data_IF_299449758385
#
_entry.id   IF_299449758385
#
_cell.length_a   1.000
_cell.length_b   1.000
_cell.length_c   1.000
_cell.angle_alpha   90.00
_cell.angle_beta   90.00
_cell.angle_gamma   90.00
#
_symmetry.space_group_name_H-M   'P 1'
#
loop_
_entity.id
_entity.type
_entity.pdbx_description
1 polymer ?
#
# COMPACT_ATOMS: atom_id res chain seq x y z
N UNK A 1 -2.47 -19.88 19.85
CA UNK A 1 -3.26 -18.21 20.35
C UNK A 1 -2.91 -17.37 19.44
N UNK A 2 -3.90 -16.22 19.45
CA UNK A 2 -3.96 -15.59 18.91
C UNK A 2 -3.52 -14.68 19.56
N UNK A 3 -3.12 -12.99 19.58
CA UNK A 3 -2.66 -12.16 20.17
C UNK A 3 -2.95 -10.48 19.51
N UNK A 4 -3.16 -10.16 20.47
CA UNK A 4 -3.31 -8.63 20.32
C UNK A 4 -1.91 -7.33 19.76
N UNK A 5 -1.91 -7.16 18.65
CA UNK A 5 -0.75 -6.57 17.77
C UNK A 5 -1.02 -5.22 18.06
N UNK A 6 0.19 -4.69 18.61
CA UNK A 6 0.16 -3.37 18.72
C UNK A 6 1.08 -2.62 17.63
N UNK A 7 1.47 -3.25 16.96
CA UNK A 7 2.42 -2.62 16.36
C UNK A 7 2.54 -3.18 14.81
N UNK A 8 2.10 -2.22 13.36
CA UNK A 8 2.60 -3.28 12.34
C UNK A 8 1.02 -3.96 11.42
N UNK A 9 1.95 -4.42 9.90
CA UNK A 9 0.49 -4.82 9.63
C UNK A 9 -0.12 -6.12 10.02
N UNK A 10 -1.44 -5.94 10.79
CA UNK A 10 -1.53 -7.07 11.45
C UNK A 10 -2.38 -8.08 10.40
N UNK A 11 -1.16 -9.73 10.92
CA UNK A 11 -1.77 -10.99 10.46
C UNK A 11 -2.87 -11.61 11.14
N UNK A 12 -4.04 -11.79 9.98
CA UNK A 12 -5.06 -12.33 10.56
C UNK A 12 -5.22 -13.61 11.25
N UNK A 13 -4.05 -14.30 10.67
CA UNK A 13 -3.65 -15.70 11.22
C UNK A 13 -3.48 -15.93 12.84
N UNK A 14 -2.01 -14.71 13.01
CA UNK A 14 -1.65 -14.25 14.33
C UNK A 14 -1.75 -13.66 15.46
N UNK A 15 -3.27 -12.88 14.68
CA UNK A 15 -3.97 -11.68 15.75
C UNK A 15 -5.23 -11.77 15.77
N UNK A 16 -5.70 -10.89 16.39
CA UNK A 16 -6.92 -10.47 16.45
C UNK A 16 -6.98 -9.14 15.91
N UNK A 17 -8.20 -9.39 15.02
CA UNK A 17 -8.75 -8.29 13.84
C UNK A 17 -9.98 -7.83 13.77
N UNK A 18 -10.56 -6.64 13.64
CA UNK A 18 -11.64 -6.29 13.38
C UNK A 18 -11.59 -6.70 11.38
N UNK A 19 -12.15 -7.04 11.13
CA UNK A 19 -12.43 -6.91 9.53
C UNK A 19 -12.58 -5.85 8.82
N UNK A 20 -14.11 -4.53 9.02
CA UNK A 20 -13.81 -3.66 8.50
C UNK A 20 -14.52 -3.57 7.04
N UNK A 21 -15.78 -4.85 6.87
CA UNK A 21 -15.70 -5.35 5.99
C UNK A 21 -17.35 -4.36 5.14
N UNK A 22 -17.57 -3.27 6.16
CA UNK A 22 -19.00 -2.65 5.61
C UNK A 22 -18.11 -0.94 5.29
N UNK A 23 -17.06 -0.84 6.16
CA UNK A 23 -16.01 0.51 5.15
C UNK A 23 -15.60 0.30 3.77
N UNK A 24 -14.94 -1.30 3.99
CA UNK A 24 -13.91 -1.60 2.72
C UNK A 24 -14.78 -1.61 1.99
N UNK A 25 -16.11 -1.76 1.54
CA UNK A 25 -17.30 -2.16 0.62
C UNK A 25 -17.69 -0.89 -0.26
N UNK A 26 -17.89 0.30 1.00
CA UNK A 26 -18.16 1.69 1.04
C UNK A 26 -17.30 2.05 0.28
N UNK A 27 -15.69 2.08 0.56
CA UNK A 27 -14.71 2.70 -0.32
C UNK A 27 -14.42 1.86 -1.54
N UNK A 28 -14.75 0.91 -1.62
CA UNK A 28 -14.45 0.70 -2.98
C UNK A 28 -15.55 0.83 -4.16
N UNK A 29 -17.09 1.23 -3.46
CA UNK A 29 -17.92 1.44 -4.64
C UNK A 29 -17.34 3.29 -4.69
N UNK A 30 -17.17 3.69 -3.42
CA UNK A 30 -16.82 5.32 -3.86
C UNK A 30 -15.60 5.50 -4.87
N UNK A 31 -14.85 4.24 -5.20
CA UNK A 31 -13.51 3.90 -6.12
C UNK A 31 -14.38 3.78 -7.33
N UNK A 32 -15.57 3.12 -7.73
CA UNK A 32 -16.40 2.93 -8.45
C UNK A 32 -16.49 3.91 -9.26
N UNK A 33 -17.11 4.90 -8.04
CA UNK A 33 -17.80 5.79 -8.82
C UNK A 33 -16.98 6.57 -8.85
N UNK A 34 -15.21 6.51 -9.35
CA UNK A 34 -14.50 7.74 -9.73
C UNK A 34 -14.56 8.68 -8.80
N UNK A 35 -14.80 8.42 -7.35
CA UNK A 35 -14.44 9.41 -6.40
C UNK A 35 -12.84 9.40 -5.42
N UNK A 36 -12.58 11.25 -5.50
CA UNK A 36 -11.31 11.28 -4.65
C UNK A 36 -11.73 10.81 -3.31
N UNK A 37 -11.18 10.19 -2.57
CA UNK A 37 -11.47 9.45 -1.24
C UNK A 37 -10.06 10.09 -0.18
N UNK A 38 -10.38 10.92 0.85
CA UNK A 38 -9.36 11.12 1.93
C UNK A 38 -9.97 10.63 3.54
N UNK A 39 -8.92 9.70 3.53
CA UNK A 39 -9.20 9.06 4.72
C UNK A 39 -8.52 9.82 5.72
N UNK A 40 -8.93 10.43 6.94
CA UNK A 40 -8.91 10.78 8.47
C UNK A 40 -8.74 10.39 9.73
N UNK A 41 -7.92 9.82 9.73
CA UNK A 41 -8.05 8.77 11.51
C UNK A 41 -6.88 9.45 11.84
N UNK A 42 -6.54 9.64 13.44
CA UNK A 42 -5.31 9.65 13.84
C UNK A 42 -4.09 8.81 13.72
N UNK A 43 -3.36 9.38 14.06
CA UNK A 43 -1.96 8.05 14.09
C UNK A 43 -1.86 6.94 14.67
N UNK A 44 -1.43 5.85 14.02
CA UNK A 44 -1.73 4.14 14.55
C UNK A 44 -3.30 3.59 14.26
N UNK A 45 -4.19 3.88 13.87
CA UNK A 45 -5.47 3.82 14.17
C UNK A 45 -5.86 2.74 12.82
N UNK A 46 -4.49 1.72 12.16
CA UNK A 46 -4.31 1.11 10.69
C UNK A 46 -4.95 1.78 9.98
N UNK A 47 -4.91 2.53 9.72
CA UNK A 47 -5.26 3.31 8.23
C UNK A 47 -4.54 2.47 6.92
N UNK A 48 -3.13 2.40 7.15
CA UNK A 48 -2.25 1.61 6.25
C UNK A 48 -2.93 0.44 6.23
N UNK A 49 -2.67 -0.25 7.35
CA UNK A 49 -3.61 -1.83 7.16
C UNK A 49 -5.00 -1.88 6.20
N UNK A 50 -6.03 -1.38 6.68
CA UNK A 50 -7.08 -0.63 5.98
C UNK A 50 -6.77 -0.32 4.41
N UNK A 51 -5.82 0.47 4.36
CA UNK A 51 -5.59 0.62 2.44
C UNK A 51 -5.66 -0.43 2.17
N UNK A 52 -4.52 -1.15 2.21
CA UNK A 52 -4.19 -2.45 1.80
C UNK A 52 -5.33 -3.45 1.70
N UNK A 53 -5.87 -3.59 2.58
CA UNK A 53 -7.16 -4.46 2.65
C UNK A 53 -7.99 -4.41 1.60
N UNK A 54 -8.30 -2.59 1.20
CA UNK A 54 -9.09 -2.10 0.54
C UNK A 54 -8.65 -2.65 -1.10
N UNK A 55 -7.23 -2.28 -1.28
CA UNK A 55 -6.67 -2.71 -2.16
C UNK A 55 -6.81 -4.76 -3.19
N UNK A 56 -6.09 -5.00 -1.80
CA UNK A 56 -6.64 -6.67 -2.10
C UNK A 56 -7.81 -6.86 -2.57
N UNK A 57 -8.84 -6.52 -1.69
CA UNK A 57 -10.37 -6.59 -1.94
C UNK A 57 -11.12 -6.09 -3.53
N UNK A 58 -10.01 -5.07 -3.57
CA UNK A 58 -10.22 -4.72 -4.99
C UNK A 58 -9.72 -5.11 -6.35
N UNK A 59 -8.78 -5.67 -6.02
CA UNK A 59 -8.11 -6.36 -7.06
C UNK A 59 -8.35 -7.97 -7.13
N UNK A 60 -8.96 -8.75 -5.88
CA UNK A 60 -9.31 -10.02 -5.87
C UNK A 60 -10.71 -10.36 -6.61
N UNK A 61 -11.69 -8.70 -6.37
CA UNK A 61 -13.24 -8.56 -6.74
C UNK A 61 -13.07 -8.93 -8.39
N UNK A 62 -12.25 -7.50 -8.71
CA UNK A 62 -12.09 -7.19 -10.23
C UNK A 62 -10.49 -6.97 -10.57
N UNK A 63 -9.74 -7.80 -11.44
CA UNK A 63 -9.38 -7.63 -12.62
C UNK A 63 -8.29 -6.93 -13.13
N UNK A 64 -9.64 -5.65 -13.07
CA UNK A 64 -9.62 -4.50 -14.12
C UNK A 64 -8.86 -3.51 -13.33
N UNK A 65 -8.48 -3.59 -12.29
CA UNK A 65 -8.00 -2.31 -11.55
C UNK A 65 -6.77 -2.72 -11.66
N UNK A 66 -5.82 -1.85 -11.92
CA UNK A 66 -4.48 -1.52 -11.63
C UNK A 66 -3.99 -0.77 -10.52
N UNK A 67 -4.00 -1.19 -9.26
CA UNK A 67 -3.43 -0.07 -8.18
C UNK A 67 -1.76 -0.04 -8.17
N UNK A 68 -1.91 1.63 -7.88
CA UNK A 68 0.01 2.47 -7.71
C UNK A 68 -0.60 2.62 -6.56
N UNK A 69 0.95 1.86 -5.54
CA UNK A 69 0.60 2.51 -4.36
C UNK A 69 1.63 3.69 -3.95
N UNK A 70 1.60 4.39 -3.70
CA UNK A 70 2.76 5.16 -3.57
C UNK A 70 3.20 6.22 -1.74
N UNK A 71 4.02 6.14 -1.54
CA UNK A 71 4.25 6.63 -0.12
C UNK A 71 5.03 7.95 0.17
N UNK A 72 4.29 9.26 0.00
CA UNK A 72 5.26 10.34 0.30
C UNK A 72 5.74 10.56 1.21
N UNK A 73 5.89 9.34 2.31
CA UNK A 73 6.68 9.96 3.59
C UNK A 73 8.21 10.42 3.13
N UNK A 74 8.26 9.85 2.12
CA UNK A 74 10.07 9.27 1.90
C UNK A 74 10.49 10.46 1.65
N UNK A 75 9.54 11.57 0.89
CA UNK A 75 10.00 12.33 0.13
C UNK A 75 10.05 13.54 0.70
N UNK A 76 9.79 14.04 2.12
CA UNK A 76 9.22 15.23 2.64
C UNK A 76 10.87 16.25 2.53
N UNK A 77 12.03 15.40 2.62
CA UNK A 77 13.29 16.61 2.83
C UNK A 77 14.43 16.20 0.90
N UNK A 78 13.63 15.53 -0.16
CA UNK A 78 14.41 15.83 -1.11
C UNK A 78 14.09 16.72 -2.18
N UNK A 79 15.36 17.25 -2.72
CA UNK A 79 15.09 18.34 -3.67
C UNK A 79 13.87 18.18 -4.31
N UNK A 80 13.63 19.26 -5.25
CA UNK A 80 12.27 19.33 -6.41
C UNK A 80 13.02 17.89 -7.01
N UNK A 81 14.34 17.98 -8.00
CA UNK A 81 14.47 17.05 -8.64
C UNK A 81 15.03 15.86 -8.28
N UNK A 82 15.51 15.14 -6.95
CA UNK A 82 15.35 13.80 -6.65
C UNK A 82 14.07 13.81 -6.48
N UNK A 83 12.87 14.59 -6.06
CA UNK A 83 11.67 14.07 -5.87
C UNK A 83 10.92 13.28 -7.21
N UNK A 84 11.53 14.23 -8.27
CA UNK A 84 11.02 13.56 -9.67
C UNK A 84 11.49 12.21 -10.01
N UNK A 85 12.71 12.23 -9.93
CA UNK A 85 13.56 11.31 -10.13
C UNK A 85 13.25 9.38 -9.36
N UNK A 86 12.62 9.99 -8.15
CA UNK A 86 12.50 8.86 -6.66
C UNK A 86 11.37 8.70 -7.59
N UNK A 87 10.26 9.93 -7.85
CA UNK A 87 8.97 9.22 -7.88
C UNK A 87 8.35 8.47 -9.37
N UNK A 88 9.18 9.20 -10.26
CA UNK A 88 9.38 7.88 -11.53
C UNK A 88 9.99 6.59 -11.49
N UNK A 89 10.97 6.10 -10.35
CA UNK A 89 11.07 5.03 -9.96
C UNK A 89 10.14 4.49 -9.19
N UNK A 90 9.66 4.97 -8.66
CA UNK A 90 9.16 3.99 -7.99
C UNK A 90 7.33 3.92 -8.24
N UNK A 91 6.96 4.78 -9.45
CA UNK A 91 5.68 4.58 -10.36
C UNK A 91 6.37 3.31 -10.84
N UNK A 92 7.59 3.33 -11.88
CA UNK A 92 7.92 2.19 -12.82
C UNK A 92 8.26 0.74 -11.84
N UNK A 93 8.59 0.95 -10.69
CA UNK A 93 8.41 -0.24 -9.82
C UNK A 93 7.25 -1.20 -9.26
N UNK A 94 6.35 -0.18 -8.98
CA UNK A 94 5.22 -0.32 -8.79
C UNK A 94 4.05 -0.83 -9.40
N UNK A 95 4.58 -0.54 -10.85
CA UNK A 95 3.72 -0.96 -11.91
C UNK A 95 4.59 -2.38 -12.79
N UNK A 96 5.94 -2.99 -12.31
CA UNK A 96 6.78 -3.89 -12.70
C UNK A 96 6.05 -4.49 -11.56
N UNK A 97 5.95 -4.43 -10.46
CA UNK A 97 5.09 -5.41 -9.28
C UNK A 97 3.95 -5.80 -9.30
N UNK A 98 3.07 -5.03 -10.02
CA UNK A 98 1.77 -5.18 -10.58
C UNK A 98 1.75 -6.59 -11.24
N UNK A 99 2.74 -5.90 -12.17
CA UNK A 99 2.50 -7.50 -13.57
C UNK A 99 2.74 -8.90 -13.00
N UNK A 100 4.05 -8.54 -11.83
CA UNK A 100 4.65 -9.45 -11.41
C UNK A 100 3.39 -10.40 -10.53
N UNK A 101 2.65 -9.72 -9.89
CA UNK A 101 1.65 -10.18 -8.92
C UNK A 101 0.54 -10.85 -9.76
N UNK A 102 -0.07 -10.13 -11.31
CA UNK A 102 -0.45 -10.72 -12.11
C UNK A 102 -0.18 -11.80 -12.28
N UNK A 103 1.28 -12.11 -12.72
CA UNK A 103 1.72 -13.11 -13.31
C UNK A 103 1.63 -14.19 -13.23
N UNK A 104 2.09 -14.07 -11.57
CA UNK A 104 2.61 -14.91 -10.61
C UNK A 104 1.45 -15.58 -9.88
N UNK A 105 -0.20 -15.13 -9.66
CA UNK A 105 -1.27 -15.86 -9.80
C UNK A 105 -1.80 -16.25 -10.93
N UNK A 106 -1.27 -16.53 -11.99
CA UNK A 106 -1.04 -17.74 -12.86
C UNK A 106 -0.03 -18.58 -12.80
N UNK A 107 1.24 -18.12 -12.34
CA UNK A 107 2.15 -19.06 -11.93
C UNK A 107 2.47 -19.31 -10.85
N UNK A 108 1.81 -20.21 -9.96
CA UNK A 108 1.94 -20.45 -8.06
C UNK A 108 3.19 -19.58 -7.07
N UNK A 109 3.74 -18.37 -6.61
CA UNK A 109 3.88 -17.99 -5.35
C UNK A 109 5.50 -18.38 -5.56
N UNK A 110 5.96 -17.31 -5.14
CA UNK A 110 7.13 -16.95 -4.37
C UNK A 110 7.11 -15.29 -3.95
N UNK A 111 7.41 -15.40 -2.63
CA UNK A 111 7.62 -13.87 -2.20
C UNK A 111 8.92 -13.54 -2.57
N UNK A 112 9.26 -11.96 -2.93
CA UNK A 112 10.61 -11.27 -2.66
C UNK A 112 10.49 -9.94 -1.95
N UNK A 113 11.15 -9.69 -0.86
CA UNK A 113 11.18 -8.69 0.24
C UNK A 113 12.28 -7.45 -0.64
N UNK A 114 11.56 -5.95 -0.75
CA UNK A 114 12.32 -4.96 -0.35
C UNK A 114 13.82 -4.69 -0.29
N UNK A 115 14.20 -3.46 -1.35
CA UNK A 115 15.16 -2.59 -1.58
C UNK A 115 14.59 -1.30 -1.77
N UNK A 116 14.14 -0.24 -0.36
CA UNK A 116 13.83 0.68 -0.40
C UNK A 116 15.26 1.89 -0.77
N UNK A 117 14.82 2.84 -1.63
CA UNK A 117 16.02 3.51 -1.84
C UNK A 117 15.78 4.64 -0.13
N UNK A 118 16.52 5.09 1.09
CA UNK A 118 16.35 5.99 1.71
C UNK A 118 16.80 7.59 1.02
N UNK A 119 16.45 8.36 1.20
CA UNK A 119 16.90 9.69 0.65
C UNK A 119 17.81 10.08 2.07
N UNK A 120 18.59 10.37 1.75
CA UNK A 120 20.33 10.17 3.21
C UNK A 120 19.96 11.52 3.05
N UNK A 121 19.41 12.49 3.97
CA UNK A 121 19.64 13.53 4.59
C UNK A 121 21.20 13.50 4.59
N UNK A 122 22.09 14.05 3.74
CA UNK A 122 23.82 14.65 3.84
C UNK A 122 23.41 16.12 4.56
N UNK A 123 23.36 16.08 6.18
CA UNK A 123 23.68 16.71 6.85
C UNK A 123 25.36 17.08 6.91
N UNK A 124 25.76 18.10 6.51
CA UNK A 124 26.92 18.94 6.13
C UNK A 124 26.76 20.05 7.08
N UNK A 125 27.44 19.83 8.37
CA UNK A 125 28.40 20.49 9.55
C UNK A 125 29.44 20.08 10.38
#
# INVERSE_FOLDING_TARGET
MRTFGTRGPVNPKKNYVVQRTDEISDFIDRVKDGRYIVIFAPRQTGKTTFFHRALDALTDKEATYFPIQLDFEEYKNCSPADFYNYFYEDIREEIAAVFQKRGNRNSGRRDASELRHSCDAKTTF
#
